data_IF_731865561583
#
_entry.id   IF_731865561583
#
_cell.length_a   1.000
_cell.length_b   1.000
_cell.length_c   1.000
_cell.angle_alpha   90.00
_cell.angle_beta   90.00
_cell.angle_gamma   90.00
#
_symmetry.space_group_name_H-M   'P 1'
#
loop_
_entity.id
_entity.type
_entity.pdbx_description
1 polymer ?
#
# COMPACT_ATOMS: atom_id res chain seq x y z
N UNK A 1 -16.49 -11.64 -9.91
CA UNK A 1 -15.54 -12.09 -9.12
C UNK A 1 -14.41 -11.00 -9.87
N UNK A 2 -13.44 -11.09 -9.06
CA UNK A 2 -12.12 -10.44 -9.13
C UNK A 2 -11.38 -10.99 -10.17
N UNK A 3 -11.17 -10.33 -11.40
CA UNK A 3 -9.95 -10.91 -12.92
C UNK A 3 -8.66 -10.50 -12.42
N UNK A 4 -8.15 -10.38 -11.51
CA UNK A 4 -6.83 -9.82 -10.96
C UNK A 4 -6.39 -10.81 -10.17
N UNK A 5 -5.44 -11.36 -9.62
CA UNK A 5 -4.83 -12.19 -8.89
C UNK A 5 -3.96 -11.31 -7.61
N UNK A 6 -4.32 -11.72 -6.04
CA UNK A 6 -3.20 -10.75 -5.59
C UNK A 6 -2.03 -10.87 -6.00
N UNK A 7 -0.96 -12.30 -6.40
CA UNK A 7 0.13 -12.15 -6.95
C UNK A 7 0.71 -11.14 -7.94
N UNK A 8 -0.60 -10.71 -8.56
CA UNK A 8 -0.33 -9.85 -10.07
C UNK A 8 -0.25 -8.82 -9.30
N UNK A 9 -1.21 -8.12 -8.48
CA UNK A 9 -0.88 -6.40 -8.21
C UNK A 9 0.24 -6.35 -7.26
N UNK A 10 0.81 -7.58 -6.90
CA UNK A 10 1.96 -7.41 -5.96
C UNK A 10 3.47 -6.85 -6.86
N UNK A 11 3.11 -7.64 -7.92
CA UNK A 11 4.17 -7.63 -8.75
C UNK A 11 3.70 -6.19 -9.81
N UNK A 12 2.69 -5.71 -9.80
CA UNK A 12 2.38 -4.32 -10.00
C UNK A 12 2.86 -3.52 -9.14
N UNK A 13 2.93 -3.38 -8.51
CA UNK A 13 3.54 -2.74 -7.35
C UNK A 13 2.47 -1.58 -6.83
N UNK A 14 1.42 -2.28 -6.97
CA UNK A 14 0.33 -1.23 -5.90
C UNK A 14 0.00 -1.06 -5.02
N UNK A 15 0.85 -1.66 -3.83
CA UNK A 15 0.78 -2.07 -2.32
C UNK A 15 1.88 -0.33 -1.71
N UNK A 16 2.26 -0.19 -2.58
CA UNK A 16 3.46 1.00 -2.45
C UNK A 16 2.26 2.34 -1.84
N UNK A 17 2.06 2.96 -0.48
CA UNK A 17 2.01 4.10 -0.97
C UNK A 17 2.70 5.66 -1.03
N UNK A 18 2.39 6.20 -0.28
CA UNK A 18 3.02 7.42 -0.13
C UNK A 18 4.24 7.69 0.98
N UNK A 19 4.76 8.53 0.88
CA UNK A 19 6.07 8.79 1.90
C UNK A 19 5.29 8.89 3.25
N UNK A 20 5.91 8.21 4.76
CA UNK A 20 5.09 8.20 5.86
C UNK A 20 5.25 9.96 6.07
N UNK A 21 5.90 10.80 5.50
CA UNK A 21 5.30 12.64 6.45
C UNK A 21 3.90 12.93 5.32
N UNK A 22 3.71 12.11 4.16
CA UNK A 22 2.53 12.82 3.41
C UNK A 22 0.97 11.81 3.45
N UNK A 23 1.16 11.16 4.61
CA UNK A 23 -0.36 10.36 4.86
C UNK A 23 -1.19 10.79 5.32
N UNK A 24 -2.95 10.43 5.07
CA UNK A 24 -3.45 10.78 5.87
C UNK A 24 -3.95 10.26 6.87
N UNK A 25 -4.30 10.42 8.29
CA UNK A 25 -4.09 9.93 9.77
C UNK A 25 -5.65 8.71 9.60
N UNK A 26 -6.47 9.13 8.59
CA UNK A 26 -7.50 8.64 8.36
C UNK A 26 -7.40 7.29 7.58
N UNK A 27 -6.06 7.33 6.81
CA UNK A 27 -6.03 5.87 6.32
C UNK A 27 -5.29 4.65 7.18
N UNK A 28 -5.15 5.09 8.61
CA UNK A 28 -4.65 4.27 9.60
C UNK A 28 -4.97 2.65 9.69
N UNK A 29 -6.21 2.36 9.56
CA UNK A 29 -6.79 1.06 8.79
C UNK A 29 -6.65 0.23 8.39
N UNK A 30 -5.75 1.10 6.54
CA UNK A 30 -5.50 0.16 5.15
C UNK A 30 -4.10 0.35 5.21
N UNK A 31 -3.48 0.95 6.26
CA UNK A 31 -2.02 0.93 6.08
C UNK A 31 -1.41 -0.42 6.88
N UNK A 32 -0.70 -1.22 5.78
CA UNK A 32 -0.10 -2.55 6.54
C UNK A 32 0.88 -1.81 7.92
N UNK A 33 2.19 -0.85 7.09
CA UNK A 33 3.07 -0.43 7.74
C UNK A 33 3.85 0.65 6.91
N UNK A 34 5.14 0.32 7.63
CA UNK A 34 6.15 1.54 6.59
C UNK A 34 7.17 0.92 6.19
N UNK A 35 7.94 0.72 5.44
CA UNK A 35 8.97 0.53 5.11
C UNK A 35 10.12 1.10 4.03
N UNK A 36 11.42 2.01 4.85
CA UNK A 36 11.92 2.84 3.97
C UNK A 36 11.40 4.26 3.93
N UNK A 37 10.59 4.70 4.64
CA UNK A 37 9.63 5.67 4.95
C UNK A 37 8.63 5.74 3.90
N UNK A 38 8.05 4.52 3.37
CA UNK A 38 7.61 4.41 1.96
C UNK A 38 5.97 3.60 2.95
N UNK A 39 4.97 3.79 2.97
CA UNK A 39 3.37 3.01 3.40
C UNK A 39 3.52 1.50 2.48
N UNK A 40 3.36 0.63 3.09
CA UNK A 40 2.88 -0.44 2.77
C UNK A 40 1.42 -0.64 2.95
#
# INVERSE_FOLDING_TARGET
MAKVTMRELLQAGVHFGHRTRYWNPKMKSYIYGSRNKIHI
#
